data_IF_960891158940
#
_entry.id   IF_960891158940
#
_cell.length_a   1.000
_cell.length_b   1.000
_cell.length_c   1.000
_cell.angle_alpha   90.00
_cell.angle_beta   90.00
_cell.angle_gamma   90.00
#
_symmetry.space_group_name_H-M   'P 1'
#
loop_
_entity.id
_entity.type
_entity.pdbx_description
1 polymer ?
#
# COMPACT_ATOMS: atom_id res chain seq x y z
N UNK A 1 2.41 -13.89 -21.09
CA UNK A 1 2.46 -13.88 -19.45
C UNK A 1 1.05 -13.45 -19.22
N UNK A 2 0.48 -14.50 -18.37
CA UNK A 2 -1.17 -14.27 -17.91
C UNK A 2 -1.43 -13.15 -17.98
N UNK A 3 -2.67 -12.52 -18.17
CA UNK A 3 -3.49 -11.22 -18.19
C UNK A 3 -3.71 -10.67 -17.09
N UNK A 4 -3.63 -11.46 -16.14
CA UNK A 4 -4.21 -11.20 -14.34
C UNK A 4 -2.86 -10.40 -14.04
N UNK A 5 -1.68 -11.56 -14.31
CA UNK A 5 0.09 -10.83 -13.73
C UNK A 5 -0.12 -9.82 -14.32
N UNK A 6 0.16 -9.56 -15.13
CA UNK A 6 0.32 -8.20 -15.43
C UNK A 6 -0.92 -7.12 -15.16
N UNK A 7 -1.90 -7.12 -15.12
CA UNK A 7 -3.41 -6.22 -14.78
C UNK A 7 -2.25 -6.31 -13.29
N UNK A 8 -2.01 -6.74 -12.63
CA UNK A 8 -1.50 -6.98 -11.07
C UNK A 8 -0.27 -6.24 -10.74
N UNK A 9 0.54 -6.03 -12.03
CA UNK A 9 1.94 -5.81 -11.95
C UNK A 9 1.30 -4.10 -11.84
N UNK A 10 0.33 -3.55 -13.51
CA UNK A 10 0.00 -2.42 -13.44
C UNK A 10 -0.40 -1.63 -12.47
N UNK A 11 -1.39 -2.25 -11.48
CA UNK A 11 -1.64 -1.82 -10.50
C UNK A 11 -0.86 -1.99 -8.66
N UNK A 12 -0.24 -2.84 -8.71
CA UNK A 12 0.97 -2.69 -7.62
C UNK A 12 1.85 -1.36 -8.08
N UNK A 13 2.52 -1.08 -9.53
CA UNK A 13 3.22 -0.18 -9.73
C UNK A 13 2.32 0.94 -9.49
N UNK A 14 0.70 1.39 -10.24
CA UNK A 14 0.01 2.62 -9.60
C UNK A 14 0.05 3.12 -8.58
N UNK A 15 -0.04 1.99 -7.45
CA UNK A 15 0.15 1.86 -6.09
C UNK A 15 1.07 2.62 -5.13
N UNK A 16 2.21 2.22 -5.61
CA UNK A 16 3.69 3.19 -5.52
C UNK A 16 3.92 4.02 -6.16
N UNK A 17 3.16 4.61 -7.06
CA UNK A 17 3.59 5.93 -8.22
C UNK A 17 2.50 6.85 -7.08
N UNK A 18 1.20 6.18 -6.92
CA UNK A 18 0.31 6.96 -6.04
C UNK A 18 1.06 7.39 -4.58
N UNK A 19 1.78 6.72 -3.75
CA UNK A 19 1.92 6.85 -1.98
C UNK A 19 3.16 7.91 -2.30
N UNK A 20 4.45 7.68 -3.44
CA UNK A 20 5.46 8.73 -3.76
C UNK A 20 5.39 10.19 -4.36
N UNK A 21 4.08 10.08 -5.00
CA UNK A 21 3.69 11.05 -6.12
C UNK A 21 2.62 12.11 -5.06
N UNK A 22 2.64 11.28 -3.32
CA UNK A 22 1.44 11.85 -2.67
C UNK A 22 2.05 13.29 -2.18
N UNK A 23 1.31 14.05 -1.82
CA UNK A 23 1.46 15.39 -1.31
C UNK A 23 0.52 15.53 0.54
N UNK A 24 1.45 16.60 1.43
CA UNK A 24 0.65 16.63 2.70
C UNK A 24 0.15 15.45 3.82
N UNK A 25 -0.57 14.84 3.96
CA UNK A 25 -0.92 14.50 5.32
C UNK A 25 -0.02 12.28 4.94
N UNK A 26 -0.73 12.31 3.11
CA UNK A 26 0.00 10.96 3.17
C UNK A 26 1.42 10.82 2.69
N UNK A 27 1.94 12.24 2.11
CA UNK A 27 3.57 12.26 2.41
C UNK A 27 4.16 12.10 3.99
N UNK A 28 3.38 13.03 4.85
CA UNK A 28 4.01 12.86 5.94
C UNK A 28 3.36 11.42 6.47
N UNK A 29 2.96 10.86 6.83
CA UNK A 29 2.45 9.47 7.23
C UNK A 29 3.55 8.50 6.62
N UNK A 30 3.24 8.22 5.17
CA UNK A 30 4.58 8.10 5.05
C UNK A 30 6.08 7.71 5.56
N UNK A 31 6.65 9.33 5.73
CA UNK A 31 8.28 9.58 6.88
C UNK A 31 7.99 9.28 7.94
N UNK A 32 6.81 9.17 8.56
CA UNK A 32 6.68 8.55 9.88
C UNK A 32 6.91 7.62 10.08
N UNK A 33 6.21 6.63 8.88
CA UNK A 33 6.33 5.09 9.01
C UNK A 33 7.57 4.76 8.78
N UNK A 34 8.39 5.32 7.72
CA UNK A 34 9.83 4.98 7.37
C UNK A 34 10.26 5.53 8.49
N UNK A 35 10.42 6.81 9.20
CA UNK A 35 11.32 6.87 10.04
C UNK A 35 11.44 5.80 11.49
N UNK A 36 9.68 5.11 11.64
CA UNK A 36 9.54 4.33 12.87
C UNK A 36 10.28 2.84 12.41
N UNK A 37 9.97 2.52 11.03
CA UNK A 37 10.66 1.44 10.53
C UNK A 37 12.27 0.85 10.53
N UNK A 38 12.95 2.27 10.31
CA UNK A 38 14.40 2.08 10.37
C UNK A 38 15.22 3.38 11.39
N UNK A 39 15.54 3.37 12.29
CA UNK A 39 16.16 4.10 14.12
C UNK A 39 17.28 4.37 12.70
N UNK A 40 17.74 3.73 12.03
CA UNK A 40 19.45 3.51 12.00
C UNK A 40 20.02 3.79 10.51
N UNK A 41 19.15 4.54 9.70
CA UNK A 41 20.05 5.83 8.67
C UNK A 41 20.49 4.77 7.06
N UNK A 42 20.36 3.39 7.24
CA UNK A 42 20.93 2.82 5.96
C UNK A 42 19.68 2.54 5.08
N UNK A 43 19.65 3.75 4.26
CA UNK A 43 19.01 3.61 3.22
C UNK A 43 19.69 2.78 1.58
N UNK A 44 19.57 1.29 1.62
CA UNK A 44 19.21 0.91 0.44
C UNK A 44 18.25 0.50 -0.15
N UNK A 45 18.31 0.26 -1.87
CA UNK A 45 17.14 1.01 -2.72
C UNK A 45 15.79 -0.39 -2.46
N UNK A 46 16.42 -1.44 -1.72
CA UNK A 46 15.70 -2.61 -1.79
C UNK A 46 14.76 -2.73 -0.24
N UNK A 47 15.45 -2.05 0.49
CA UNK A 47 14.39 -1.62 2.17
C UNK A 47 14.49 -0.68 1.69
N UNK A 48 13.86 0.22 1.31
CA UNK A 48 13.18 1.68 0.42
C UNK A 48 11.85 0.97 -0.17
N UNK A 49 12.42 0.02 -0.74
CA UNK A 49 10.97 -1.00 -1.63
C UNK A 49 9.82 -1.48 -0.68
N UNK A 50 10.99 -2.42 -0.02
CA UNK A 50 9.86 -2.98 1.02
C UNK A 50 9.52 -2.19 2.07
N UNK A 51 9.62 -0.90 2.34
CA UNK A 51 9.20 -0.36 2.94
C UNK A 51 8.01 0.38 2.81
N UNK A 52 7.87 0.77 1.21
CA UNK A 52 7.03 1.46 0.68
C UNK A 52 5.43 0.44 0.48
N UNK A 53 6.30 -1.32 0.23
CA UNK A 53 5.40 -2.05 0.21
C UNK A 53 4.77 -2.07 1.41
N UNK A 54 4.84 -2.61 2.40
CA UNK A 54 4.52 -2.38 3.69
C UNK A 54 3.91 -1.58 3.83
N UNK A 55 3.94 -0.34 3.85
CA UNK A 55 3.15 0.73 3.91
C UNK A 55 1.45 1.22 3.48
N UNK A 56 2.02 0.42 1.82
CA UNK A 56 0.72 0.21 1.04
C UNK A 56 -0.27 -0.72 1.99
N UNK A 57 0.22 -1.85 2.41
CA UNK A 57 -0.94 -2.91 3.05
C UNK A 57 -0.82 -2.45 4.62
N UNK A 58 -0.06 -1.69 5.53
CA UNK A 58 -0.49 -1.51 6.60
C UNK A 58 -0.65 0.05 7.06
N UNK A 59 -0.22 0.54 6.34
CA UNK A 59 -0.50 2.15 6.46
C UNK A 59 -1.83 3.14 6.60
N UNK A 60 -1.83 3.74 7.33
CA UNK A 60 -3.35 3.91 7.66
C UNK A 60 -2.98 5.65 6.88
N UNK A 61 -4.16 6.48 7.00
CA UNK A 61 -4.06 7.76 6.62
C UNK A 61 -5.61 8.31 7.49
N UNK A 62 -5.54 8.70 8.93
CA UNK A 62 -7.10 8.90 9.34
C UNK A 62 -7.33 7.46 9.90
N UNK A 63 -8.59 7.22 9.47
CA UNK A 63 -9.20 6.16 9.73
C UNK A 63 -9.52 4.93 8.52
N UNK A 64 -8.55 5.17 7.31
CA UNK A 64 -8.61 4.78 6.25
C UNK A 64 -7.83 3.68 6.02
N UNK A 65 -7.46 2.95 4.98
CA UNK A 65 -6.25 2.45 4.89
C UNK A 65 -5.81 3.19 3.69
N UNK A 66 -4.60 2.95 3.08
CA UNK A 66 -3.99 3.64 1.55
C UNK A 66 -4.87 2.58 0.54
N UNK A 67 -5.10 1.17 0.57
CA UNK A 67 -5.76 0.99 -0.45
C UNK A 67 -7.67 1.57 -1.04
N UNK A 68 -8.20 1.55 0.33
CA UNK A 68 -9.26 2.19 -0.02
C UNK A 68 -9.20 3.70 -0.02
N UNK A 69 -8.07 4.37 0.45
CA UNK A 69 -8.07 6.09 -0.22
C UNK A 69 -7.55 6.04 -2.02
N UNK A 70 -7.00 5.48 -2.18
CA UNK A 70 -6.36 4.82 -3.66
C UNK A 70 -7.75 4.52 -4.32
N UNK A 71 -8.42 3.47 -4.44
CA UNK A 71 -9.72 2.98 -4.68
C UNK A 71 -11.01 4.50 -4.59
N UNK A 72 -10.69 5.17 -3.49
CA UNK A 72 -11.71 6.50 -3.21
C UNK A 72 -11.19 7.57 -4.59
N UNK A 73 -9.66 7.93 -4.44
CA UNK A 73 -9.33 8.67 -5.77
C UNK A 73 -9.24 8.63 -7.02
N UNK A 74 -9.14 6.88 -7.51
CA UNK A 74 -9.29 7.14 -8.55
C UNK A 74 -10.72 6.02 -9.08
N UNK A 75 -11.80 7.13 -9.28
CA UNK A 75 -13.19 6.70 -10.02
C UNK A 75 -13.31 5.94 -11.27
N UNK A 76 -11.79 6.34 -11.84
CA UNK A 76 -11.84 5.19 -13.24
C UNK A 76 -11.01 3.46 -13.13
N UNK A 77 -11.03 3.47 -12.08
CA UNK A 77 -10.73 1.88 -11.83
C UNK A 77 -12.01 1.35 -12.31
N UNK A 78 -11.42 0.20 -13.12
CA UNK A 78 -12.81 -0.74 -13.77
C UNK A 78 -13.25 -2.21 -12.08
N UNK A 79 -14.22 -2.23 -12.31
CA UNK A 79 -14.40 -3.69 -11.37
C UNK A 79 -13.61 -4.32 -11.18
N UNK A 80 -13.43 -5.44 -12.33
CA UNK A 80 -12.61 -5.68 -11.80
C UNK A 80 -11.33 -5.68 -11.09
N UNK A 81 -10.56 -4.51 -11.39
CA UNK A 81 -9.40 -4.25 -10.42
C UNK A 81 -9.53 -3.66 -9.09
N UNK A 82 -10.83 -2.77 -8.72
CA UNK A 82 -11.65 -2.53 -7.82
C UNK A 82 -11.06 -4.14 -6.99
N UNK A 83 -12.22 -5.25 -7.29
CA UNK A 83 -12.52 -6.47 -6.91
C UNK A 83 -10.83 -6.89 -6.03
N UNK A 84 -9.49 -6.81 -7.51
CA UNK A 84 -8.48 -7.28 -7.14
C UNK A 84 -7.77 -6.51 -5.99
N UNK A 85 -7.63 -5.19 -5.88
CA UNK A 85 -7.72 -4.56 -5.01
C UNK A 85 -8.28 -5.01 -3.23
N UNK A 86 -9.68 -4.93 -3.11
CA UNK A 86 -10.30 -5.41 -2.09
C UNK A 86 -10.02 -6.66 -1.74
N UNK A 87 -9.65 -7.59 -2.62
CA UNK A 87 -9.28 -8.87 -1.96
C UNK A 87 -7.91 -8.53 -1.42
N UNK A 88 -6.74 -8.12 -2.43
CA UNK A 88 -5.66 -8.02 -1.34
C UNK A 88 -5.57 -6.78 -0.39
N UNK A 89 -6.52 -6.55 0.16
CA UNK A 89 -6.43 -5.39 1.53
C UNK A 89 -7.07 -6.39 2.47
N UNK A 90 -8.04 -7.11 1.71
CA UNK A 90 -9.02 -8.50 3.09
C UNK A 90 -7.70 -9.97 3.12
N UNK A 91 -7.04 -9.75 2.15
CA UNK A 91 -5.32 -11.01 2.11
C UNK A 91 -4.65 -9.97 3.67
N UNK A 92 -4.18 -9.06 2.70
CA UNK A 92 -3.81 -8.17 4.21
C UNK A 92 -4.09 -8.37 5.84
N UNK A 93 -5.56 -7.79 5.72
CA UNK A 93 -6.08 -7.69 7.30
C UNK A 93 -5.99 -9.07 7.20
N UNK A 94 -6.59 -10.21 7.33
CA UNK A 94 -6.53 -11.09 7.59
C UNK A 94 -5.06 -11.55 7.91
N UNK A 95 -4.27 -11.23 7.22
CA UNK A 95 -3.17 -12.05 7.51
C UNK A 95 -2.35 -11.37 9.34
N UNK A 96 -2.85 -9.84 9.47
CA UNK A 96 -2.81 -9.42 10.87
C UNK A 96 -4.10 -9.75 11.69
N UNK A 97 -5.17 -9.56 11.58
CA UNK A 97 -5.87 -10.18 12.57
C UNK A 97 -5.34 -11.44 13.31
N UNK A 98 -5.18 -12.76 12.30
CA UNK A 98 -4.55 -13.54 13.13
C UNK A 98 -3.36 -13.45 14.04
N UNK A 99 -2.55 -12.32 13.51
CA UNK A 99 -1.65 -11.58 15.09
C UNK A 99 -2.50 -11.21 16.56
N UNK A 100 -3.74 -11.59 16.63
CA UNK A 100 -4.19 -11.06 17.46
C UNK A 100 -5.12 -12.38 18.30
N UNK A 101 -4.06 -13.33 18.13
CA UNK A 101 -4.51 -14.69 18.92
C UNK A 101 -4.04 -14.53 20.56
N UNK A 102 -5.00 -14.00 21.42
CA UNK A 102 -5.09 -13.65 22.78
C UNK A 102 -4.68 -14.63 23.45
#
# INVERSE_FOLDING_TARGET
MDAIVERSHTLKQALVDFVLDADGELAQALDIYAAAQMPSGNRGSTQQQVIIDRFITEGKIGDGSLIELFIASHADLSQSDRNLLNSWHRSFIGLFTITQIL
#
